data_IF_685003962935
#
_entry.id   IF_685003962935
#
_cell.length_a   1.000
_cell.length_b   1.000
_cell.length_c   1.000
_cell.angle_alpha   90.00
_cell.angle_beta   90.00
_cell.angle_gamma   90.00
#
_symmetry.space_group_name_H-M   'P 1'
#
loop_
_entity.id
_entity.type
_entity.pdbx_description
1 polymer ?
#
# COMPACT_ATOMS: atom_id res chain seq x y z
N UNK A 1 -4.14 -1.00 29.27
CA UNK A 1 -5.74 -1.77 28.74
C UNK A 1 -5.47 -2.39 27.24
N UNK A 2 -5.19 -3.19 27.54
CA UNK A 2 -4.53 -4.61 26.37
C UNK A 2 -6.23 -4.57 25.95
N UNK A 3 -6.36 -3.80 24.06
CA UNK A 3 -7.26 -3.97 23.46
C UNK A 3 -7.52 -4.97 23.32
N UNK A 4 -8.50 -6.32 22.94
CA UNK A 4 -8.36 -7.67 22.99
C UNK A 4 -8.85 -7.37 21.01
N UNK A 5 -6.99 -7.71 20.80
CA UNK A 5 -6.83 -7.15 18.81
C UNK A 5 -7.65 -7.88 17.62
N UNK A 6 -8.60 -9.44 18.27
CA UNK A 6 -9.62 -9.82 17.48
C UNK A 6 -10.58 -9.18 17.21
N UNK A 7 -11.45 -8.78 18.12
CA UNK A 7 -12.69 -8.31 18.07
C UNK A 7 -12.77 -6.72 17.02
N UNK A 8 -11.45 -5.93 17.78
CA UNK A 8 -10.77 -4.86 16.47
C UNK A 8 -10.67 -4.82 15.76
N UNK A 9 -10.18 -6.22 15.33
CA UNK A 9 -9.67 -6.45 14.08
C UNK A 9 -10.23 -7.22 13.15
N UNK A 10 -11.60 -7.72 13.54
CA UNK A 10 -12.58 -8.06 12.56
C UNK A 10 -13.52 -6.93 12.70
N UNK A 11 -13.38 -6.06 13.66
CA UNK A 11 -14.67 -4.85 12.95
C UNK A 11 -14.16 -3.95 12.17
N UNK A 12 -12.45 -3.76 12.21
CA UNK A 12 -11.94 -2.92 11.03
C UNK A 12 -11.53 -3.73 9.72
N UNK A 13 -11.38 -5.09 9.64
CA UNK A 13 -11.18 -5.49 8.70
C UNK A 13 -13.02 -6.00 7.47
N UNK A 14 -13.76 -5.86 8.51
CA UNK A 14 -15.03 -5.34 8.07
C UNK A 14 -15.78 -4.30 7.66
N UNK A 15 -15.03 -3.36 8.42
CA UNK A 15 -16.04 -1.85 8.24
C UNK A 15 -14.98 -1.38 6.71
N UNK A 16 -13.94 -1.66 7.29
CA UNK A 16 -12.64 -1.47 5.50
C UNK A 16 -13.41 -2.43 4.35
N UNK A 17 -13.65 -3.68 4.34
CA UNK A 17 -14.25 -4.53 3.71
C UNK A 17 -15.50 -3.83 2.89
N UNK A 18 -16.77 -3.73 3.91
CA UNK A 18 -18.06 -2.90 3.73
C UNK A 18 -17.64 -1.92 2.73
N UNK A 19 -16.97 -0.95 2.95
CA UNK A 19 -15.95 0.21 2.40
C UNK A 19 -15.91 -0.03 1.27
N UNK A 20 -14.94 -0.85 1.35
CA UNK A 20 -14.13 -1.12 -0.24
C UNK A 20 -15.05 -1.57 -1.13
N UNK A 21 -16.32 -2.52 -1.17
CA UNK A 21 -17.35 -2.70 -1.94
C UNK A 21 -18.65 -1.44 -2.22
N UNK A 22 -18.53 -1.13 -1.18
CA UNK A 22 -19.45 0.07 -1.65
C UNK A 22 -18.37 1.14 -3.01
N UNK A 23 -17.31 1.28 -2.52
CA UNK A 23 -16.37 2.41 -3.57
C UNK A 23 -16.17 1.47 -4.54
N UNK A 24 -15.86 0.48 -4.45
CA UNK A 24 -15.43 -0.32 -5.55
C UNK A 24 -16.71 -0.95 -6.92
N UNK A 25 -17.86 -0.58 -6.16
CA UNK A 25 -18.61 -0.86 -7.48
C UNK A 25 -19.35 0.52 -8.27
N UNK A 26 -18.33 1.71 -7.45
CA UNK A 26 -18.71 2.59 -8.62
C UNK A 26 -17.33 3.56 -8.93
N UNK A 27 -15.54 2.69 -9.45
CA UNK A 27 -15.06 3.54 -9.52
C UNK A 27 -14.16 2.59 -10.24
N UNK A 28 -13.79 3.54 -11.65
CA UNK A 28 -12.90 2.07 -12.30
C UNK A 28 -11.37 2.65 -11.82
N UNK A 29 -10.75 1.56 -11.40
CA UNK A 29 -9.29 1.37 -11.19
C UNK A 29 -8.46 0.87 -11.60
N UNK A 30 -8.45 0.58 -13.05
CA UNK A 30 -7.92 0.07 -13.78
C UNK A 30 -6.67 1.44 -14.02
N UNK A 31 -6.42 2.27 -14.55
CA UNK A 31 -5.68 2.99 -14.17
C UNK A 31 -4.68 3.25 -12.78
N UNK A 32 -5.25 3.11 -11.76
CA UNK A 32 -4.60 2.55 -10.52
C UNK A 32 -3.72 1.63 -10.97
N UNK A 33 -3.80 0.42 -11.44
CA UNK A 33 -3.40 -0.99 -11.50
C UNK A 33 -2.50 -0.96 -12.70
N UNK A 34 -2.57 -0.26 -13.65
CA UNK A 34 -2.12 -0.05 -14.92
C UNK A 34 -0.31 0.95 -14.30
N UNK A 35 -1.00 2.05 -13.82
CA UNK A 35 0.10 2.98 -12.71
C UNK A 35 1.28 2.23 -12.09
N UNK A 36 0.65 0.95 -11.65
CA UNK A 36 1.67 -0.29 -10.63
C UNK A 36 2.59 -0.78 -11.40
N UNK A 37 1.64 -1.74 -12.67
CA UNK A 37 2.49 -2.56 -13.61
C UNK A 37 3.30 -1.73 -14.77
N UNK A 38 2.76 -1.01 -14.84
CA UNK A 38 3.84 -0.10 -16.14
C UNK A 38 5.13 1.01 -14.83
N UNK A 39 5.10 0.60 -13.96
CA UNK A 39 6.25 1.41 -12.81
C UNK A 39 6.02 3.08 -12.95
N UNK A 40 4.80 3.59 -13.48
CA UNK A 40 4.45 5.21 -13.28
C UNK A 40 4.17 5.67 -11.95
N UNK A 41 5.22 5.82 -11.08
CA UNK A 41 5.00 6.28 -9.72
C UNK A 41 4.02 7.59 -9.76
N UNK A 42 4.32 8.63 -10.88
CA UNK A 42 3.52 9.91 -11.16
C UNK A 42 2.41 9.70 -10.78
N UNK A 43 1.45 8.89 -11.93
CA UNK A 43 -0.02 8.05 -12.30
C UNK A 43 -0.44 7.28 -10.78
N UNK A 44 0.50 6.68 -10.23
CA UNK A 44 0.06 5.88 -9.05
C UNK A 44 0.07 6.94 -7.67
N UNK A 45 0.52 7.87 -7.73
CA UNK A 45 0.42 9.22 -6.87
C UNK A 45 -0.82 9.80 -6.90
N UNK A 46 -1.17 10.14 -8.34
CA UNK A 46 -2.12 10.86 -8.65
C UNK A 46 -3.51 10.06 -8.21
N UNK A 47 -3.45 8.52 -8.65
CA UNK A 47 -4.83 7.46 -8.81
C UNK A 47 -5.14 7.13 -7.26
N UNK A 48 -3.74 6.98 -6.40
CA UNK A 48 -3.87 6.71 -5.26
C UNK A 48 -4.32 7.89 -4.41
N UNK A 49 -3.82 9.06 -4.39
CA UNK A 49 -3.88 10.15 -3.83
C UNK A 49 -6.04 10.78 -4.34
N UNK A 50 -6.44 10.70 -5.16
CA UNK A 50 -7.92 10.87 -5.50
C UNK A 50 -8.48 9.95 -5.03
N UNK A 51 -7.85 8.47 -4.90
CA UNK A 51 -8.55 7.99 -4.01
C UNK A 51 -9.11 7.98 -2.73
N UNK A 52 -7.98 8.09 -1.69
CA UNK A 52 -7.99 9.09 -0.54
C UNK A 52 -8.89 10.12 -0.26
N UNK A 53 -8.61 10.60 -1.21
CA UNK A 53 -9.71 12.05 -0.99
C UNK A 53 -10.90 11.61 -1.14
N UNK A 54 -11.65 10.77 -1.95
CA UNK A 54 -12.90 10.70 -1.96
C UNK A 54 -13.36 9.43 -0.83
N UNK A 55 -12.54 9.12 0.20
CA UNK A 55 -12.88 7.66 0.94
C UNK A 55 -12.45 7.83 2.62
N UNK A 56 -11.59 9.10 2.78
CA UNK A 56 -11.07 8.98 4.03
C UNK A 56 -11.69 10.16 4.79
N UNK A 57 -12.57 9.70 6.01
CA UNK A 57 -12.96 10.92 6.76
C UNK A 57 -12.32 11.31 7.73
N UNK A 58 -12.20 12.67 7.94
CA UNK A 58 -10.95 12.84 9.18
C UNK A 58 -10.96 12.64 10.09
N UNK A 59 -11.38 11.27 10.48
CA UNK A 59 -11.12 11.06 12.07
C UNK A 59 -10.73 9.60 11.75
N UNK A 60 -9.65 9.31 10.50
CA UNK A 60 -9.11 7.78 10.42
C UNK A 60 -7.32 7.69 9.84
N UNK A 61 -6.99 8.73 10.86
CA UNK A 61 -5.11 8.90 10.12
C UNK A 61 -4.57 8.29 10.92
N UNK A 62 -5.06 7.48 11.07
CA UNK A 62 -3.78 6.17 11.85
C UNK A 62 -2.55 5.22 10.68
N UNK A 63 -1.82 5.21 11.10
CA UNK A 63 -0.72 4.61 9.96
C UNK A 63 -1.34 3.01 9.95
N UNK A 64 -1.74 1.95 10.88
CA UNK A 64 -2.65 0.97 10.63
C UNK A 64 -4.16 1.30 9.50
N UNK A 65 -4.39 2.31 9.12
CA UNK A 65 -5.69 2.47 8.57
C UNK A 65 -4.69 2.66 6.83
N UNK A 66 -4.08 3.13 6.79
CA UNK A 66 -3.04 3.08 5.44
C UNK A 66 -2.69 1.98 4.70
N UNK A 67 -2.15 1.53 5.96
CA UNK A 67 -1.70 -0.14 5.78
C UNK A 67 -2.75 -1.10 5.61
N UNK A 68 -3.84 -1.24 6.02
CA UNK A 68 -5.11 -1.54 5.80
C UNK A 68 -5.77 -0.98 4.27
N UNK A 69 -5.68 -0.13 3.80
CA UNK A 69 -6.27 0.56 3.02
C UNK A 69 -5.18 -0.21 1.58
N UNK A 70 -3.81 0.33 1.79
CA UNK A 70 -3.42 -0.27 0.67
C UNK A 70 -3.62 -1.77 0.29
N UNK A 71 -3.29 -2.90 1.33
CA UNK A 71 -3.80 -3.85 1.03
C UNK A 71 -4.62 -4.50 0.46
N UNK A 72 -5.84 -3.92 0.74
CA UNK A 72 -7.11 -3.68 0.92
C UNK A 72 -7.84 -3.76 -0.91
N UNK A 73 -6.99 -2.73 -1.25
CA UNK A 73 -7.16 -2.03 -2.57
C UNK A 73 -6.48 -3.23 -3.89
N UNK A 74 -5.99 -3.95 -3.84
CA UNK A 74 -5.61 -4.63 -4.42
C UNK A 74 -5.60 -6.03 -4.06
N UNK A 75 -6.20 -6.65 -2.61
CA UNK A 75 -6.85 -8.07 -2.34
C UNK A 75 -8.34 -7.69 -2.66
N UNK A 76 -9.07 -6.83 -2.99
CA UNK A 76 -10.39 -6.51 -3.41
C UNK A 76 -10.32 -6.53 -5.29
N UNK A 77 -9.35 -6.37 -5.79
CA UNK A 77 -9.27 -6.75 -7.00
C UNK A 77 -8.72 -8.56 -7.55
N UNK A 78 -8.13 -8.86 -6.56
CA UNK A 78 -7.87 -9.83 -6.69
C UNK A 78 -6.52 -10.36 -6.87
N UNK A 79 -6.17 -9.76 -6.29
CA UNK A 79 -4.25 -9.96 -6.11
C UNK A 79 -4.01 -10.90 -4.99
N UNK A 80 -2.76 -11.64 -5.25
CA UNK A 80 -2.74 -12.44 -3.84
C UNK A 80 -1.35 -11.01 -3.65
N UNK A 81 -1.70 -10.73 -2.02
CA UNK A 81 -1.89 -9.95 -0.80
C UNK A 81 -1.31 -10.33 -0.12
N UNK A 82 0.74 -10.57 0.83
CA UNK A 82 0.82 -10.34 1.93
C UNK A 82 1.30 -8.77 2.35
N UNK A 83 0.28 -8.83 3.22
CA UNK A 83 0.38 -7.74 4.43
C UNK A 83 1.26 -8.01 5.88
N UNK A 84 2.79 -7.56 6.22
CA UNK A 84 3.27 -7.66 7.47
C UNK A 84 3.30 -6.83 8.44
N UNK A 85 2.11 -7.06 9.42
CA UNK A 85 2.42 -6.40 10.67
C UNK A 85 3.08 -6.20 12.00
N UNK A 86 3.77 -7.27 11.66
CA UNK A 86 4.98 -7.87 12.53
C UNK A 86 6.12 -7.15 12.82
N UNK A 87 6.27 -5.67 13.81
CA UNK A 87 7.52 -5.05 14.23
C UNK A 87 8.55 -5.78 14.64
N UNK A 88 9.45 -6.30 13.52
CA UNK A 88 10.73 -6.64 14.07
C UNK A 88 11.16 -6.90 12.56
N UNK A 89 12.66 -6.92 12.25
CA UNK A 89 13.54 -7.48 11.58
C UNK A 89 12.47 -8.09 10.00
N UNK A 90 12.35 -6.93 8.71
CA UNK A 90 13.19 -7.44 7.51
C UNK A 90 12.10 -7.49 6.72
N UNK A 91 11.31 -7.31 7.00
CA UNK A 91 10.17 -7.72 5.79
C UNK A 91 8.87 -6.37 5.69
N UNK A 92 8.91 -6.32 3.87
CA UNK A 92 7.93 -5.09 3.32
C UNK A 92 6.63 -5.35 3.95
N UNK A 93 6.12 -3.53 3.37
CA UNK A 93 4.60 -3.81 4.81
C UNK A 93 3.79 -4.38 3.73
N UNK A 94 3.41 -4.60 2.32
CA UNK A 94 2.96 -4.99 1.62
C UNK A 94 3.77 -5.17 0.13
N UNK A 95 2.93 -7.05 0.08
CA UNK A 95 3.61 -7.39 -1.55
C UNK A 95 2.21 -7.62 -1.79
N UNK A 96 2.09 -7.24 -3.31
CA UNK A 96 1.67 -7.94 -4.13
C UNK A 96 2.32 -8.90 -5.41
N UNK A 97 1.21 -9.88 -5.76
CA UNK A 97 1.54 -10.92 -6.77
C UNK A 97 0.85 -10.91 -7.48
N UNK A 98 1.31 -10.42 -8.62
CA UNK A 98 0.51 -11.45 -10.15
C UNK A 98 0.90 -12.37 -10.83
N UNK A 99 0.73 -13.61 -10.22
CA UNK A 99 0.99 -14.82 -10.55
C UNK A 99 1.03 -15.05 -12.44
N UNK A 100 -0.21 -14.54 -12.75
CA UNK A 100 -0.40 -14.80 -13.95
C UNK A 100 0.61 -14.52 -15.03
N UNK A 101 0.83 -12.92 -14.80
CA UNK A 101 1.80 -12.22 -15.02
C UNK A 101 3.65 -12.54 -14.94
N UNK A 102 3.32 -12.94 -13.96
CA UNK A 102 5.07 -13.35 -13.44
C UNK A 102 5.24 -11.67 -12.59
N UNK A 103 4.79 -11.21 -11.82
CA UNK A 103 4.94 -9.80 -11.88
C UNK A 103 4.90 -9.58 -10.36
N UNK A 104 5.76 -8.60 -9.44
CA UNK A 104 5.39 -8.89 -7.87
C UNK A 104 5.53 -6.98 -7.80
N UNK A 105 4.73 -6.19 -7.16
CA UNK A 105 4.95 -4.95 -6.24
C UNK A 105 5.02 -4.87 -5.07
N UNK A 106 6.32 -4.47 -4.66
CA UNK A 106 6.73 -4.04 -3.18
C UNK A 106 6.58 -3.10 -3.16
N UNK A 107 5.53 -2.64 -1.85
CA UNK A 107 5.26 -1.47 -1.21
C UNK A 107 6.08 -1.46 0.51
N UNK A 108 6.38 -0.49 0.56
CA UNK A 108 7.16 0.44 1.93
C UNK A 108 6.62 1.79 2.00
N UNK A 109 5.47 1.69 3.40
CA UNK A 109 4.80 2.63 3.61
C UNK A 109 5.48 3.19 4.53
N UNK A 110 5.17 4.73 4.72
CA UNK A 110 5.39 5.24 5.65
C UNK A 110 4.24 6.35 6.20
N UNK A 111 4.12 7.47 6.96
CA UNK A 111 3.28 8.12 7.54
C UNK A 111 3.97 9.58 8.23
N UNK A 112 3.81 10.35 7.13
CA UNK A 112 4.53 11.98 7.33
C UNK A 112 3.66 12.97 7.94
N UNK A 113 4.15 13.19 9.33
CA UNK A 113 3.02 14.42 9.96
C UNK A 113 3.08 15.44 9.05
N UNK A 114 3.68 16.11 8.12
CA UNK A 114 3.78 17.32 7.20
C UNK A 114 3.82 16.69 5.67
N UNK A 115 2.82 17.37 5.04
CA UNK A 115 3.11 17.01 3.33
C UNK A 115 4.58 17.39 3.24
N UNK A 116 5.25 18.49 3.95
CA UNK A 116 7.01 18.48 3.33
C UNK A 116 7.81 17.32 3.63
N UNK A 117 7.72 16.43 4.22
CA UNK A 117 8.07 15.37 4.89
C UNK A 117 7.96 14.49 3.96
N UNK A 118 7.08 14.07 3.36
CA UNK A 118 6.51 13.03 2.21
C UNK A 118 7.61 12.80 1.34
N UNK A 119 8.50 14.14 1.18
CA UNK A 119 9.51 13.11 -0.67
C UNK A 119 10.57 12.05 0.11
N UNK A 120 10.93 12.96 1.63
CA UNK A 120 12.26 12.09 2.43
C UNK A 120 11.36 11.07 2.79
N UNK A 121 10.35 10.83 3.39
CA UNK A 121 10.04 9.16 3.79
C UNK A 121 9.76 8.71 2.73
N UNK A 122 9.04 9.20 1.57
CA UNK A 122 9.39 8.24 0.52
C UNK A 122 10.96 7.64 0.43
N UNK A 123 11.56 8.38 0.55
CA UNK A 123 13.28 8.35 0.19
C UNK A 123 13.82 6.96 1.45
N UNK A 124 13.14 7.07 2.68
CA UNK A 124 13.47 6.26 3.86
C UNK A 124 12.75 5.24 3.36
N UNK A 125 11.56 5.20 2.97
CA UNK A 125 11.06 3.68 2.55
C UNK A 125 11.81 2.92 1.74
N UNK A 126 12.54 3.51 0.54
CA UNK A 126 13.14 3.03 -0.45
C UNK A 126 14.25 2.70 0.00
N UNK A 127 14.77 3.20 0.63
CA UNK A 127 16.49 2.82 1.33
C UNK A 127 16.30 1.41 2.25
N UNK A 128 14.62 1.67 3.20
CA UNK A 128 14.77 0.02 3.54
C UNK A 128 14.12 -0.85 2.81
N UNK A 129 13.41 -0.85 1.65
CA UNK A 129 13.70 -1.59 0.65
C UNK A 129 14.75 -2.28 -0.10
N UNK A 130 16.00 -1.40 -0.07
CA UNK A 130 17.42 -1.66 -0.76
C UNK A 130 18.24 -2.57 0.37
N UNK A 131 18.01 -1.70 2.00
CA UNK A 131 18.78 -2.19 2.83
C UNK A 131 18.20 -3.55 3.66
N UNK A 132 17.01 -3.94 3.76
CA UNK A 132 16.27 -4.85 3.98
C UNK A 132 16.60 -6.09 2.88
N UNK A 133 16.90 -5.58 1.26
CA UNK A 133 16.85 -6.31 0.37
C UNK A 133 15.60 -7.40 0.07
N UNK A 134 14.44 -6.67 0.05
CA UNK A 134 12.67 -7.21 0.10
C UNK A 134 12.82 -8.11 -1.14
N UNK A 135 13.26 -7.73 -2.62
CA UNK A 135 12.64 -7.92 -3.54
C UNK A 135 13.67 -9.64 -3.81
N UNK A 136 15.10 -9.78 -2.68
CA UNK A 136 15.55 -10.90 -2.98
C UNK A 136 15.03 -12.22 -3.00
N UNK A 137 13.82 -12.63 -2.42
CA UNK A 137 13.01 -13.51 -2.56
C UNK A 137 11.91 -13.85 -3.68
N UNK A 138 11.86 -12.64 -4.39
CA UNK A 138 11.30 -13.00 -5.89
C UNK A 138 12.11 -12.65 -7.48
N UNK A 139 13.84 -12.56 -6.60
CA UNK A 139 14.94 -12.78 -8.08
C UNK A 139 15.00 -14.14 -8.26
N UNK A 140 13.92 -14.28 -9.41
CA UNK A 140 13.97 -15.74 -10.11
C UNK A 140 14.69 -15.48 -11.78
N UNK A 141 15.21 -14.15 -12.34
CA UNK A 141 15.45 -14.05 -13.47
C UNK A 141 14.07 -14.08 -14.21
N UNK A 142 12.69 -14.19 -14.20
CA UNK A 142 11.75 -14.32 -14.47
C UNK A 142 10.54 -13.49 -13.95
N UNK A 143 10.33 -13.26 -12.94
CA UNK A 143 9.85 -12.55 -11.99
C UNK A 143 10.24 -10.64 -12.48
N UNK A 144 9.26 -9.53 -12.96
CA UNK A 144 9.43 -8.78 -12.97
C UNK A 144 8.90 -8.49 -11.38
N UNK A 145 9.96 -7.24 -11.34
CA UNK A 145 9.97 -6.48 -9.59
C UNK A 145 9.55 -4.82 -9.55
N UNK A 146 8.94 -4.65 -8.74
CA UNK A 146 8.35 -3.40 -8.72
C UNK A 146 8.21 -3.07 -7.93
N UNK A 147 9.48 -1.65 -6.91
CA UNK A 147 9.42 -1.34 -5.46
C UNK A 147 9.31 -0.15 -5.80
N UNK A 148 8.40 0.31 -4.31
CA UNK A 148 7.58 1.72 -4.63
C UNK A 148 7.88 1.75 -2.61
N UNK A 149 8.24 3.34 -2.24
CA UNK A 149 8.44 3.65 -1.24
C UNK A 149 6.83 4.38 -1.45
N UNK A 150 6.19 4.53 -0.45
CA UNK A 150 5.05 5.12 -0.47
C UNK A 150 5.05 6.23 0.83
N UNK A 151 4.54 7.23 1.16
CA UNK A 151 3.92 7.90 2.13
C UNK A 151 3.04 8.57 2.25
N UNK A 152 2.10 8.53 3.26
CA UNK A 152 0.79 9.04 3.22
C UNK A 152 0.88 10.04 3.86
N UNK A 153 0.21 11.05 4.01
CA UNK A 153 -0.07 12.74 4.60
C UNK A 153 -1.52 12.70 5.23
N UNK A 154 -2.48 12.75 5.37
CA UNK A 154 -3.48 12.55 5.80
C UNK A 154 -4.75 11.99 4.73
N UNK A 155 -5.52 13.33 3.73
CA UNK A 155 -5.81 12.43 2.42
C UNK A 155 -4.66 12.61 1.67
N UNK A 156 -3.40 12.73 1.57
CA UNK A 156 -3.04 12.86 0.27
C UNK A 156 -1.69 12.10 0.49
N UNK A 157 -1.29 11.25 -0.58
CA UNK A 157 0.38 10.42 -1.20
C UNK A 157 0.90 10.69 -1.95
N UNK A 158 2.38 10.35 -1.62
CA UNK A 158 3.41 10.52 -2.52
C UNK A 158 4.36 9.04 -3.00
N UNK A 159 3.90 8.90 -3.73
CA UNK A 159 5.07 7.17 -4.37
C UNK A 159 5.86 7.34 -5.54
N UNK A 160 7.45 7.06 -4.39
CA UNK A 160 8.30 7.25 -5.73
C UNK A 160 8.53 5.61 -5.64
N UNK A 161 9.33 5.40 -6.77
CA UNK A 161 9.61 3.65 -7.35
C UNK A 161 11.23 3.78 -7.33
N UNK A 162 11.66 3.01 -7.25
CA UNK A 162 13.19 2.49 -7.25
C UNK A 162 13.76 2.09 -8.73
#
# INVERSE_FOLDING_TARGET
>A
MVIPNAEVREIFENTVQEWFDDTAKGSDRRALFDAVWSGNAEALTEEMSDLLYRTISYHDYRQDFYHAFLAGIFAGAGYSVTSNREHGEGRSDVVIRDKKHRRVAIFEAKYSKLPQAMATDCEAALQQIQDKKYARDYEDGRTKIFCYGIAFCKKDCLVQKL
#
